data_IF_391571988415
#
_entry.id   IF_391571988415
#
_cell.length_a   1.000
_cell.length_b   1.000
_cell.length_c   1.000
_cell.angle_alpha   90.00
_cell.angle_beta   90.00
_cell.angle_gamma   90.00
#
_symmetry.space_group_name_H-M   'P 1'
#
loop_
_entity.id
_entity.type
_entity.pdbx_description
1 polymer ?
#
# COMPACT_ATOMS: atom_id res chain seq x y z
N UNK A 1 -11.08 -16.77 -3.76
CA UNK A 1 -9.91 -16.20 -3.65
C UNK A 1 -9.25 -16.05 -4.84
N UNK A 2 -9.02 -14.34 -5.07
CA UNK A 2 -7.85 -14.16 -6.15
C UNK A 2 -6.63 -14.25 -5.60
N UNK A 3 -5.38 -13.89 -6.34
CA UNK A 3 -3.93 -13.48 -6.44
C UNK A 3 -4.54 -12.12 -5.52
N UNK A 4 -3.03 -11.87 -5.00
CA UNK A 4 -2.33 -10.46 -4.63
C UNK A 4 -2.88 -9.64 -5.00
N UNK A 5 -2.64 -9.22 -6.39
CA UNK A 5 -3.30 -8.48 -7.34
C UNK A 5 -4.83 -7.64 -7.13
N UNK A 6 -5.77 -8.39 -6.33
CA UNK A 6 -7.10 -8.41 -5.76
C UNK A 6 -6.91 -7.06 -4.80
N UNK A 7 -6.05 -8.28 -3.51
CA UNK A 7 -5.45 -7.31 -2.55
C UNK A 7 -4.95 -5.96 -2.72
N UNK A 8 -4.40 -5.77 -3.56
CA UNK A 8 -3.28 -4.47 -4.00
C UNK A 8 -4.33 -3.63 -4.69
N UNK A 9 -5.23 -3.76 -5.22
CA UNK A 9 -6.61 -3.16 -5.50
C UNK A 9 -7.32 -2.67 -4.46
N UNK A 10 -7.41 -3.37 -3.78
CA UNK A 10 -8.42 -3.21 -2.67
C UNK A 10 -7.68 -2.01 -1.58
N UNK A 11 -6.19 -2.01 -1.24
CA UNK A 11 -5.41 -0.87 -0.46
C UNK A 11 -5.35 -0.01 -1.54
N UNK A 12 -5.36 0.32 -2.84
CA UNK A 12 -5.47 1.39 -3.75
C UNK A 12 -6.93 1.92 -3.32
N UNK A 13 -7.99 1.09 -3.12
CA UNK A 13 -8.97 1.61 -3.06
C UNK A 13 -8.98 2.22 -1.77
N UNK A 14 -8.84 2.04 -0.48
CA UNK A 14 -8.40 2.43 0.58
C UNK A 14 -7.55 3.54 0.58
N UNK A 15 -6.65 3.71 -0.34
CA UNK A 15 -5.77 5.23 -0.06
C UNK A 15 -6.62 5.89 -0.93
N UNK A 16 -7.07 5.70 -2.21
CA UNK A 16 -8.23 6.81 -2.84
C UNK A 16 -9.31 7.24 -2.10
N UNK A 17 -9.55 6.86 -0.71
CA UNK A 17 -10.90 7.42 -0.06
C UNK A 17 -10.03 8.25 1.01
N UNK A 18 -8.66 8.44 1.01
CA UNK A 18 -8.31 9.08 2.26
C UNK A 18 -8.77 10.82 1.64
N UNK A 19 -8.75 11.53 2.77
CA UNK A 19 -8.92 12.86 2.78
C UNK A 19 -7.84 13.28 1.99
N UNK A 20 -7.72 14.52 1.32
CA UNK A 20 -6.38 15.24 0.78
C UNK A 20 -5.52 14.42 -0.45
N UNK A 21 -6.18 12.85 -0.67
CA UNK A 21 -5.12 12.15 -2.00
C UNK A 21 -5.57 12.35 -2.78
N UNK A 22 -5.38 12.89 -3.88
CA UNK A 22 -5.01 13.22 -5.32
C UNK A 22 -5.45 12.05 -6.09
N UNK A 23 -4.33 11.08 -6.01
CA UNK A 23 -4.49 10.00 -7.13
C UNK A 23 -3.45 8.96 -6.55
N UNK A 24 -4.53 8.01 -6.90
CA UNK A 24 -4.46 6.64 -6.20
C UNK A 24 -4.74 5.15 -7.65
N UNK A 25 -4.02 5.25 -8.43
CA UNK A 25 -4.42 4.40 -9.43
C UNK A 25 -4.47 3.19 -9.42
N UNK A 26 -5.20 1.88 -9.56
CA UNK A 26 -5.03 0.79 -9.41
C UNK A 26 -3.73 -0.12 -9.98
N UNK A 27 -3.22 0.46 -11.04
CA UNK A 27 -1.67 0.06 -11.44
C UNK A 27 -0.99 0.94 -11.44
N UNK A 28 0.54 0.62 -10.76
CA UNK A 28 2.16 1.69 -10.77
C UNK A 28 1.80 2.75 -12.27
N UNK A 29 1.70 3.90 -12.76
CA UNK A 29 1.99 4.10 -13.80
C UNK A 29 3.51 4.46 -13.69
N UNK A 30 3.53 5.02 -15.29
CA UNK A 30 5.28 5.43 -15.66
C UNK A 30 5.54 6.64 -14.50
N UNK A 31 5.03 7.70 -14.56
CA UNK A 31 5.34 8.78 -13.75
C UNK A 31 3.88 9.46 -12.41
N UNK A 32 4.23 9.99 -11.87
CA UNK A 32 3.14 11.07 -11.25
C UNK A 32 3.32 12.14 -11.64
N UNK A 33 1.75 12.16 -11.97
CA UNK A 33 1.49 14.13 -12.05
C UNK A 33 1.22 14.71 -11.16
N UNK A 34 0.31 14.22 -10.14
CA UNK A 34 -0.29 14.92 -8.51
C UNK A 34 0.43 14.50 -7.54
N UNK A 35 0.00 15.39 -6.71
CA UNK A 35 0.71 14.91 -5.42
C UNK A 35 -1.11 15.49 -4.62
N UNK A 36 -0.73 14.81 -2.96
CA UNK A 36 -0.68 13.08 -3.05
C UNK A 36 -0.75 12.20 -3.84
N UNK A 37 0.07 11.18 -4.29
CA UNK A 37 -0.07 10.26 -4.52
C UNK A 37 0.34 9.10 -4.28
N UNK A 38 -0.77 7.63 -4.20
CA UNK A 38 -0.51 6.55 -3.62
C UNK A 38 -0.18 5.61 -4.83
N UNK A 39 0.33 4.63 -4.23
CA UNK A 39 0.63 3.55 -5.25
C UNK A 39 0.90 2.33 -4.41
N UNK A 40 0.73 0.83 -4.83
CA UNK A 40 0.82 -0.08 -3.81
C UNK A 40 1.72 -1.19 -4.93
N UNK A 41 2.48 -2.01 -4.43
CA UNK A 41 2.88 -3.20 -5.35
C UNK A 41 3.56 -4.05 -4.40
N UNK A 42 3.69 -5.09 -4.76
CA UNK A 42 3.81 -6.75 -4.70
C UNK A 42 5.49 -6.40 -3.75
N UNK A 43 5.96 -7.07 -2.37
CA UNK A 43 7.44 -6.97 -2.60
C UNK A 43 8.31 -8.06 -2.15
N UNK A 44 7.49 -8.79 -1.59
CA UNK A 44 7.75 -10.40 -1.52
C UNK A 44 6.47 -11.37 -0.58
N UNK A 45 6.60 -12.61 -0.82
CA UNK A 45 5.51 -13.68 -0.14
C UNK A 45 6.32 -14.81 -0.02
N UNK A 46 5.52 -16.01 0.72
CA UNK A 46 5.69 -17.29 0.63
C UNK A 46 4.49 -17.99 0.34
N UNK A 47 4.77 -19.24 0.36
CA UNK A 47 3.15 -19.97 -0.34
C UNK A 47 3.63 -21.50 0.07
N UNK A 48 2.84 -22.04 0.99
CA UNK A 48 2.67 -22.95 1.56
C UNK A 48 1.37 -24.14 0.66
N UNK A 49 1.73 -25.34 0.07
CA UNK A 49 0.66 -25.94 -1.03
C UNK A 49 0.22 -26.92 -0.37
N UNK A 50 -0.93 -27.81 -0.01
CA UNK A 50 -1.32 -28.86 0.24
C UNK A 50 -2.76 -29.16 -0.60
N UNK A 51 -2.28 -30.85 -1.18
CA UNK A 51 -3.17 -31.47 -1.86
C UNK A 51 -4.76 -30.45 -1.36
N UNK A 52 -5.30 -29.50 -2.85
CA UNK A 52 -6.64 -29.30 -2.73
C UNK A 52 -6.34 -27.73 -1.97
N UNK A 53 -5.37 -27.26 -1.60
CA UNK A 53 -5.33 -25.52 -1.16
C UNK A 53 -3.83 -25.20 -1.09
N UNK A 54 -3.51 -23.49 -1.00
CA UNK A 54 -2.36 -23.21 -0.90
C UNK A 54 -2.93 -22.23 0.13
N UNK A 55 -2.15 -21.59 1.19
CA UNK A 55 -1.86 -20.95 1.57
C UNK A 55 -0.65 -19.98 1.31
N UNK A 56 -1.09 -18.50 1.18
CA UNK A 56 -0.03 -17.72 1.13
C UNK A 56 0.37 -16.65 2.28
N UNK A 57 1.80 -15.97 2.25
CA UNK A 57 1.43 -14.81 3.07
C UNK A 57 2.58 -13.76 2.39
N UNK A 58 1.97 -13.14 2.13
CA UNK A 58 2.13 -12.17 0.57
C UNK A 58 2.57 -10.56 2.02
N UNK A 59 3.35 -9.93 1.05
CA UNK A 59 3.85 -8.46 1.74
C UNK A 59 4.25 -7.74 0.62
N UNK A 60 3.38 -6.54 0.55
CA UNK A 60 3.18 -5.51 -0.21
C UNK A 60 3.53 -4.42 0.26
N UNK A 61 3.97 -3.34 -0.66
CA UNK A 61 4.41 -1.75 -0.45
C UNK A 61 3.64 -0.64 -0.45
N UNK A 62 3.00 0.24 0.32
CA UNK A 62 2.12 0.81 0.09
C UNK A 62 2.47 2.82 -0.02
N UNK A 63 2.95 3.38 -0.61
CA UNK A 63 3.39 4.43 -0.60
C UNK A 63 2.85 5.59 -0.68
N UNK A 64 2.75 6.58 -0.08
CA UNK A 64 2.59 8.00 -0.39
C UNK A 64 3.04 8.84 -0.21
N UNK A 65 3.42 9.23 -1.38
CA UNK A 65 4.43 10.15 -1.66
C UNK A 65 3.80 12.14 -1.68
N UNK A 66 3.97 12.48 -0.90
CA UNK A 66 3.42 13.91 -0.25
C UNK A 66 3.46 15.16 -1.34
N UNK A 67 4.96 14.90 -1.73
CA UNK A 67 5.57 16.12 -2.47
C UNK A 67 6.85 15.78 -2.74
N UNK A 68 7.53 16.70 -4.18
CA UNK A 68 8.44 16.31 -4.64
C UNK A 68 9.86 17.29 -3.79
N UNK A 69 9.83 17.41 -2.91
CA UNK A 69 10.56 18.44 -1.89
C UNK A 69 10.68 18.30 -0.88
N UNK A 70 10.97 18.53 0.03
CA UNK A 70 10.90 19.05 1.58
C UNK A 70 10.56 20.30 1.79
N UNK A 71 9.44 20.60 2.18
CA UNK A 71 9.01 21.51 2.69
C UNK A 71 9.41 21.76 3.74
N UNK A 72 9.05 23.13 4.45
CA UNK A 72 9.13 23.45 6.38
C UNK A 72 8.06 22.86 6.54
N UNK A 73 6.85 22.43 6.17
CA UNK A 73 5.75 21.55 6.35
C UNK A 73 5.27 20.40 6.25
N UNK A 74 5.94 19.79 5.29
CA UNK A 74 6.49 17.82 4.54
C UNK A 74 5.82 17.15 5.71
N UNK A 75 6.03 16.89 6.80
CA UNK A 75 5.70 15.98 7.83
C UNK A 75 4.41 16.63 8.50
N UNK A 76 4.28 17.88 8.83
CA UNK A 76 2.85 18.26 8.95
C UNK A 76 1.58 17.73 7.95
N UNK A 77 2.21 17.95 6.84
CA UNK A 77 1.15 17.57 5.83
C UNK A 77 0.90 16.11 5.83
N UNK A 78 1.62 15.53 5.93
CA UNK A 78 2.04 13.77 5.68
C UNK A 78 1.38 13.26 6.76
N UNK A 79 1.59 13.77 7.64
CA UNK A 79 1.20 12.98 9.17
C UNK A 79 -0.40 12.53 8.99
N UNK A 80 -1.73 13.30 8.97
CA UNK A 80 -3.05 12.91 8.48
C UNK A 80 -3.17 11.51 8.34
N UNK A 81 -2.46 11.46 6.93
CA UNK A 81 -2.02 10.24 5.72
C UNK A 81 -1.87 8.90 6.62
N UNK A 82 -0.53 9.21 7.66
CA UNK A 82 -0.53 8.32 8.57
C UNK A 82 -1.46 7.23 9.10
N UNK A 83 -2.17 8.13 9.92
CA UNK A 83 -3.41 7.55 10.77
C UNK A 83 -4.47 7.75 9.47
N UNK A 84 -5.08 8.17 8.88
CA UNK A 84 -6.25 7.62 8.17
C UNK A 84 -5.82 6.46 7.16
N UNK A 85 -5.09 6.16 6.56
CA UNK A 85 -4.66 4.85 6.20
C UNK A 85 -4.31 3.16 7.35
N UNK A 86 -3.68 3.56 8.36
CA UNK A 86 -3.74 2.31 9.24
C UNK A 86 -5.52 2.64 9.69
N UNK A 87 -6.16 3.32 9.83
CA UNK A 87 -7.36 3.37 10.05
C UNK A 87 -8.37 2.56 9.19
N UNK A 88 -8.14 2.87 7.68
CA UNK A 88 -8.53 2.26 6.64
C UNK A 88 -8.06 0.52 6.58
N UNK A 89 -7.03 0.70 7.03
CA UNK A 89 -6.58 -0.86 7.03
C UNK A 89 -7.31 -1.70 8.34
N UNK A 90 -7.11 -0.61 9.76
CA UNK A 90 -7.61 -1.65 10.76
C UNK A 90 -9.10 -1.80 10.57
N UNK A 91 -10.29 -0.97 9.63
CA UNK A 91 -11.36 -1.17 9.26
C UNK A 91 -12.03 -2.15 8.60
N UNK A 92 -10.90 -2.43 7.84
CA UNK A 92 -10.82 -3.48 6.56
C UNK A 92 -9.94 -4.62 6.38
N UNK A 93 -10.29 -5.43 8.24
CA UNK A 93 -8.83 -6.34 7.71
C UNK A 93 -9.00 -7.89 7.07
N UNK A 94 -10.25 -7.95 6.05
CA UNK A 94 -10.40 -8.95 5.11
C UNK A 94 -10.02 -8.60 3.84
N UNK A 95 -9.49 -6.85 3.41
CA UNK A 95 -9.12 -6.15 2.46
C UNK A 95 -10.67 -6.71 1.67
N UNK A 96 -11.93 -6.03 1.81
CA UNK A 96 -13.02 -6.20 1.30
C UNK A 96 -13.47 -7.80 0.63
N UNK A 97 -12.94 -8.47 1.33
CA UNK A 97 -13.31 -10.44 1.24
C UNK A 97 -11.52 -10.53 0.84
N UNK A 98 -10.91 -9.99 0.27
CA UNK A 98 -10.18 -10.66 -0.48
C UNK A 98 -8.80 -11.40 0.01
N UNK A 99 -8.85 -11.42 0.90
CA UNK A 99 -7.80 -12.12 1.87
C UNK A 99 -8.29 -12.59 3.42
N UNK A 100 -7.46 -13.78 3.93
CA UNK A 100 -8.11 -13.94 4.67
C UNK A 100 -8.15 -13.19 6.15
N UNK A 101 -7.17 -12.37 5.88
CA UNK A 101 -6.68 -11.61 7.29
C UNK A 101 -5.53 -10.68 6.71
N UNK A 102 -5.64 -9.37 7.25
CA UNK A 102 -4.29 -8.15 7.53
C UNK A 102 -3.42 -8.95 8.84
N UNK A 103 -2.14 -9.31 8.70
CA UNK A 103 -1.24 -9.48 9.77
C UNK A 103 -0.68 -8.55 10.12
N UNK A 104 -0.53 -8.47 11.23
CA UNK A 104 0.13 -6.95 11.74
C UNK A 104 1.37 -7.42 12.86
N UNK A 105 1.91 -6.64 13.24
CA UNK A 105 2.46 -5.14 12.78
C UNK A 105 2.64 -4.56 11.02
N UNK A 106 1.78 -3.88 11.36
CA UNK A 106 1.91 -3.01 9.79
C UNK A 106 3.01 -1.87 9.92
N UNK A 107 4.37 -2.11 9.57
CA UNK A 107 5.83 -1.20 9.57
C UNK A 107 5.71 -0.09 8.50
N UNK A 108 6.39 1.25 9.08
CA UNK A 108 6.39 1.97 7.89
C UNK A 108 7.35 2.64 8.15
N UNK A 109 7.74 3.57 7.47
CA UNK A 109 9.10 4.53 7.51
C UNK A 109 8.66 5.93 6.78
N UNK A 110 9.12 6.82 6.74
CA UNK A 110 8.75 7.89 6.50
C UNK A 110 10.32 8.44 5.97
N UNK A 111 10.18 9.07 4.70
CA UNK A 111 11.35 9.78 4.00
C UNK A 111 11.42 9.83 2.50
N UNK A 112 12.74 9.90 2.01
CA UNK A 112 12.58 10.40 0.75
C UNK A 112 12.57 8.74 0.25
N UNK A 113 11.75 8.97 -1.16
CA UNK A 113 11.61 7.85 -1.88
C UNK A 113 11.98 7.95 -3.44
N UNK A 114 12.46 7.09 -4.07
CA UNK A 114 12.35 7.40 -5.76
C UNK A 114 11.52 6.72 -6.56
N UNK A 115 10.98 7.51 -7.42
CA UNK A 115 9.91 6.98 -8.42
C UNK A 115 10.49 7.20 -9.54
N UNK A 116 10.71 6.03 -10.55
CA UNK A 116 11.03 5.93 -11.94
C UNK A 116 12.82 6.09 -12.46
N UNK A 117 13.33 6.23 -11.00
CA UNK A 117 15.34 6.69 -11.07
C UNK A 117 15.50 7.65 -10.62
N UNK A 118 16.58 7.47 -9.92
CA UNK A 118 17.38 8.53 -8.94
C UNK A 118 17.62 9.96 -9.07
N UNK A 119 16.72 10.72 -10.08
CA UNK A 119 16.65 11.80 -10.70
C UNK A 119 15.24 12.22 -9.85
N UNK A 120 14.20 11.73 -9.75
CA UNK A 120 12.58 11.77 -9.36
C UNK A 120 12.63 11.23 -7.51
N UNK A 121 13.03 12.16 -6.97
CA UNK A 121 12.62 11.88 -5.58
C UNK A 121 11.83 12.53 -5.30
N UNK A 122 10.72 11.96 -4.04
CA UNK A 122 9.23 12.43 -3.51
C UNK A 122 9.94 12.01 -2.11
N UNK A 123 8.95 12.95 -1.27
CA UNK A 123 8.91 12.11 0.49
C UNK A 123 7.63 12.23 0.72
N UNK A 124 7.26 11.15 1.80
CA UNK A 124 6.37 10.56 2.49
C UNK A 124 6.18 9.47 2.92
N UNK A 125 5.45 8.46 2.72
CA UNK A 125 5.36 7.42 3.75
C UNK A 125 5.27 6.28 2.82
N UNK A 126 6.07 5.04 3.79
CA UNK A 126 6.13 3.75 3.27
C UNK A 126 5.55 2.91 3.80
N UNK A 127 3.72 2.24 3.70
CA UNK A 127 3.77 0.69 5.01
C UNK A 127 4.12 -0.04 4.27
N UNK A 128 4.57 -1.14 5.14
CA UNK A 128 4.80 -2.57 4.70
C UNK A 128 3.26 -3.34 5.01
N UNK A 129 2.42 -4.07 4.07
CA UNK A 129 1.74 -4.18 4.82
C UNK A 129 1.80 -5.85 4.41
N UNK A 130 1.78 -6.80 5.34
CA UNK A 130 1.28 -8.24 5.36
C UNK A 130 -0.33 -8.50 5.64
N UNK A 131 -0.55 -10.24 4.47
CA UNK A 131 -1.50 -9.98 4.73
C UNK A 131 -2.03 -11.75 4.59
N UNK A 132 -2.47 -12.80 4.60
CA UNK A 132 -2.85 -14.58 4.59
C UNK A 132 -3.36 -14.26 3.53
N UNK A 133 -3.38 -14.98 2.32
CA UNK A 133 -4.42 -15.13 1.50
C UNK A 133 -4.76 -17.32 1.64
N UNK A 134 -6.07 -17.55 1.43
CA UNK A 134 -5.69 -19.45 1.41
C UNK A 134 -6.92 -19.41 -0.29
N UNK A 135 -5.95 -20.10 -0.82
CA UNK A 135 -6.64 -20.55 -2.14
C UNK A 135 -7.30 -22.08 -2.27
N UNK A 136 -8.48 -22.32 -2.73
CA UNK A 136 -8.84 -23.81 -2.77
C UNK A 136 -8.36 -24.30 -4.39
N UNK A 137 -7.40 -25.22 -4.61
CA UNK A 137 -6.88 -25.55 -6.08
C UNK A 137 -8.20 -26.46 -6.26
#
# INVERSE_FOLDING_TARGET
MSGPQDAIARIQTIARGLDGMREAPEYVPESINQFPFALTYYRQGETTAMVGWRKGLHTVHCEIHVARQILPNALKQAMPFYDAMLAGLEADPTLGGTVSTIVWPVTHTFGWMEYGGPTNQTIGWRFAVTFKQETSS
#
